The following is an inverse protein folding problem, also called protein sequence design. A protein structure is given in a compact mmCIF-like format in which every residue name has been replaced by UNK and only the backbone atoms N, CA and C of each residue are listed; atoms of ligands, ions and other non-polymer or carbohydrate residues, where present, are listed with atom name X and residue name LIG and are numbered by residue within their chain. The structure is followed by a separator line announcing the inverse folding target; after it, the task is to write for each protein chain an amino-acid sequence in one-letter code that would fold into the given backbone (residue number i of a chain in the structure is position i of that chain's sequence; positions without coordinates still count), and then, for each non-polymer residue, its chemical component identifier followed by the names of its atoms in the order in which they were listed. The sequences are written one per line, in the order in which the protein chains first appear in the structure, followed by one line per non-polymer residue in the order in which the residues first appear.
data_IF_460957874437
#
_entry.id   IF_460957874437
#
_cell.length_a   1.000
_cell.length_b   1.000
_cell.length_c   1.000
_cell.angle_alpha   90.00
_cell.angle_beta   90.00
_cell.angle_gamma   90.00
#
_symmetry.space_group_name_H-M   'P 1'
#
loop_
_entity.id
_entity.type
_entity.pdbx_description
1 polymer ?
#
# COMPACT_ATOMS: atom_id res chain seq x y z
N UNK A 1 -5.32 1.74 10.04
CA UNK A 1 -5.04 1.67 10.57
C UNK A 1 -3.04 2.02 10.28
N UNK A 2 -1.93 2.35 10.97
CA UNK A 2 -0.40 2.32 11.21
C UNK A 2 -0.08 0.96 11.61
N UNK A 3 1.26 1.13 10.84
CA UNK A 3 2.09 0.18 11.90
C UNK A 3 1.88 -1.27 11.30
N UNK A 4 2.70 -2.31 12.46
CA UNK A 4 2.50 -3.59 12.44
C UNK A 4 1.45 -3.80 13.58
N UNK A 5 1.49 -3.17 15.07
CA UNK A 5 0.80 -2.91 16.08
C UNK A 5 -0.86 -2.71 15.83
N UNK A 6 -1.23 -2.26 14.37
CA UNK A 6 -2.51 -1.69 13.94
C UNK A 6 -3.38 -0.48 14.62
N UNK A 7 -2.50 0.33 15.03
CA UNK A 7 -2.85 1.51 15.77
C UNK A 7 -3.55 2.47 15.10
N UNK A 8 -4.73 3.16 15.56
CA UNK A 8 -5.30 4.15 14.42
C UNK A 8 -4.16 5.32 13.84
N UNK A 9 -3.93 5.85 12.65
CA UNK A 9 -3.50 6.75 12.18
C UNK A 9 -3.91 8.03 12.41
N UNK A 10 -2.93 8.92 13.49
CA UNK A 10 -3.71 9.83 13.87
C UNK A 10 -2.52 10.79 14.43
N UNK A 11 -2.28 11.41 13.02
CA UNK A 11 -1.43 12.41 13.05
C UNK A 11 -2.13 13.91 13.64
N UNK A 12 -1.06 15.02 14.30
CA UNK A 12 -1.46 16.04 14.01
C UNK A 12 -2.20 17.29 13.29
N UNK A 13 -3.35 16.59 12.87
CA UNK A 13 -3.77 16.86 11.29
C UNK A 13 -5.62 17.15 11.58
N UNK A 14 -5.93 18.09 10.92
CA UNK A 14 -7.14 18.57 10.90
C UNK A 14 -7.98 18.06 9.59
N UNK A 15 -9.42 17.78 9.49
CA UNK A 15 -10.29 17.27 8.29
C UNK A 15 -9.34 18.78 7.04
N UNK A 16 -9.16 19.75 7.55
CA UNK A 16 -9.16 20.82 6.40
C UNK A 16 -7.32 20.70 6.33
N UNK A 17 -6.75 19.87 7.08
CA UNK A 17 -5.56 19.99 6.59
C UNK A 17 -5.23 18.87 5.12
N UNK A 18 -4.17 19.39 4.12
CA UNK A 18 -4.46 18.36 2.94
C UNK A 18 -2.97 17.74 3.33
N UNK A 19 -3.31 16.26 3.18
CA UNK A 19 -2.16 15.05 2.63
C UNK A 19 -0.67 15.98 2.74
N UNK A 20 -0.93 16.56 1.29
CA UNK A 20 0.53 16.95 0.70
C UNK A 20 1.23 18.13 1.84
N UNK A 21 0.22 18.81 2.45
CA UNK A 21 1.30 19.71 3.74
C UNK A 21 2.59 19.25 4.39
N UNK A 22 2.09 17.46 4.34
CA UNK A 22 3.61 16.63 5.32
C UNK A 22 3.74 15.95 4.52
N UNK A 23 3.07 15.41 3.14
CA UNK A 23 3.64 14.22 2.62
C UNK A 23 4.02 14.63 1.08
N UNK A 24 5.76 14.62 1.02
CA UNK A 24 6.21 14.83 -0.21
C UNK A 24 6.83 14.17 -0.97
N UNK A 25 8.04 14.19 -1.68
CA UNK A 25 8.13 13.23 -2.95
C UNK A 25 8.75 12.47 -2.63
N UNK A 26 9.47 12.57 -1.11
CA UNK A 26 10.43 11.53 -0.53
C UNK A 26 9.78 11.12 0.90
N UNK A 27 10.56 10.13 1.70
CA UNK A 27 9.97 9.89 3.05
C UNK A 27 11.17 11.22 3.83
N UNK A 28 10.54 11.81 4.97
CA UNK A 28 11.26 12.59 5.36
C UNK A 28 11.26 12.00 6.82
N UNK A 29 12.43 12.26 7.49
CA UNK A 29 13.26 11.40 8.47
C UNK A 29 13.20 12.93 9.91
N UNK A 30 12.03 12.78 10.74
CA UNK A 30 12.26 13.84 11.77
C UNK A 30 13.15 13.54 12.91
N UNK A 31 13.63 14.51 13.49
CA UNK A 31 15.00 15.06 14.34
C UNK A 31 14.63 15.58 15.40
N UNK A 32 13.15 15.33 15.65
CA UNK A 32 12.34 16.20 17.38
C UNK A 32 11.49 15.19 17.73
N UNK A 33 11.41 15.44 18.89
CA UNK A 33 10.56 13.78 19.40
C UNK A 33 9.04 14.31 19.17
N UNK A 34 8.59 12.99 18.35
CA UNK A 34 7.47 12.96 17.99
C UNK A 34 7.24 11.57 18.25
N UNK A 35 5.73 11.21 17.85
CA UNK A 35 4.95 9.54 18.10
C UNK A 35 5.33 8.89 16.89
N UNK A 36 6.09 9.02 15.81
CA UNK A 36 6.63 8.37 14.25
C UNK A 36 7.91 8.90 14.53
N UNK A 37 8.25 8.43 13.64
CA UNK A 37 10.22 8.70 13.20
C UNK A 37 10.25 9.51 11.87
N UNK A 38 8.64 9.56 11.16
CA UNK A 38 8.92 9.70 9.58
C UNK A 38 8.06 9.93 8.67
N UNK A 39 7.71 10.92 8.34
CA UNK A 39 6.99 11.10 7.44
C UNK A 39 6.67 10.53 5.94
N UNK A 40 5.86 9.49 5.37
CA UNK A 40 5.98 9.18 3.91
C UNK A 40 6.14 9.83 2.91
N UNK A 41 6.81 9.43 2.04
CA UNK A 41 6.98 10.22 0.70
C UNK A 41 7.09 9.60 -0.55
N UNK A 42 6.96 9.75 -1.51
CA UNK A 42 7.03 9.99 -2.95
C UNK A 42 6.32 10.24 -4.24
N UNK A 43 6.87 10.62 -5.36
CA UNK A 43 6.37 11.97 -6.33
C UNK A 43 5.09 12.02 -6.50
N UNK A 44 4.43 10.15 -6.51
CA UNK A 44 3.50 10.10 -6.82
C UNK A 44 2.46 9.69 -5.91
N UNK A 45 2.79 10.54 -4.14
CA UNK A 45 1.93 9.67 -3.05
C UNK A 45 0.84 10.12 -2.75
N UNK A 46 -0.09 9.38 -2.83
CA UNK A 46 -1.39 9.08 -2.86
C UNK A 46 -1.66 8.02 -1.64
N UNK A 47 -2.96 8.75 -0.66
CA UNK A 47 -3.79 7.74 -0.31
C UNK A 47 -3.94 6.27 -1.28
N UNK A 48 -4.04 4.95 -1.03
CA UNK A 48 -4.92 4.19 -1.84
C UNK A 48 -6.35 4.74 -1.62
N UNK A 49 -7.13 4.33 -2.61
CA UNK A 49 -8.99 4.98 -2.59
C UNK A 49 -9.63 3.49 -1.67
N UNK A 50 -10.52 4.42 -1.04
CA UNK A 50 -11.18 3.35 -0.43
C UNK A 50 -11.35 1.97 -0.98
N UNK A 51 -12.17 1.48 -1.60
CA UNK A 51 -12.10 0.60 -3.08
C UNK A 51 -10.89 -0.45 -2.50
N UNK A 52 -9.86 -0.31 -2.08
CA UNK A 52 -8.78 -0.81 -1.52
C UNK A 52 -8.87 -1.34 -0.10
N UNK A 53 -9.44 -1.17 0.81
CA UNK A 53 -9.44 -0.92 1.82
C UNK A 53 -9.76 -2.78 2.16
N UNK A 54 -8.90 -3.26 2.81
CA UNK A 54 -8.71 -4.81 2.91
C UNK A 54 -8.79 -5.17 4.94
N UNK A 55 -8.88 -3.73 5.86
CA UNK A 55 -8.85 -4.59 7.18
C UNK A 55 -10.95 -5.09 7.42
N UNK A 56 -10.34 -6.08 8.09
CA UNK A 56 -11.66 -6.78 8.56
C UNK A 56 -11.90 -7.96 7.35
N UNK A 57 -11.49 -7.76 6.57
CA UNK A 57 -11.61 -8.76 5.32
C UNK A 57 -10.80 -9.84 5.70
N UNK A 58 -11.67 -11.24 5.30
CA UNK A 58 -11.05 -12.37 4.88
C UNK A 58 -10.39 -12.47 3.44
N UNK A 59 -9.27 -13.18 3.83
CA UNK A 59 -8.36 -13.85 2.50
C UNK A 59 -9.31 -13.84 0.87
N UNK A 60 -10.62 -14.77 1.32
CA UNK A 60 -11.34 -14.66 -0.07
C UNK A 60 -12.25 -13.51 -0.69
N UNK A 61 -12.67 -12.51 0.40
CA UNK A 61 -13.48 -11.33 -0.09
C UNK A 61 -11.96 -10.56 -0.61
N UNK A 62 -10.71 -10.68 -0.35
CA UNK A 62 -9.92 -9.71 -0.39
C UNK A 62 -9.14 -10.33 -2.08
N UNK A 63 -9.78 -11.31 -2.10
CA UNK A 63 -8.87 -12.21 -3.33
C UNK A 63 -10.52 -11.27 -4.53
N UNK A 64 -11.65 -11.67 -4.41
CA UNK A 64 -12.70 -11.53 -5.15
C UNK A 64 -12.45 -9.70 -5.41
N UNK A 65 -12.37 -8.97 -4.40
CA UNK A 65 -12.17 -7.66 -4.81
C UNK A 65 -10.73 -7.10 -5.08
N UNK A 66 -9.93 -7.47 -5.69
CA UNK A 66 -8.97 -7.46 -6.47
C UNK A 66 -8.86 -8.13 -7.56
N UNK A 67 -9.80 -8.79 -7.63
CA UNK A 67 -9.97 -9.13 -8.91
C UNK A 67 -11.05 -8.49 -9.59
N UNK A 68 -12.00 -7.27 -9.61
CA UNK A 68 -13.30 -6.59 -9.40
C UNK A 68 -12.91 -5.73 -10.34
N UNK A 69 -12.99 -5.39 -11.42
CA UNK A 69 -12.77 -4.05 -12.18
C UNK A 69 -13.44 -2.78 -12.09
N UNK A 70 -14.46 -3.43 -10.85
CA UNK A 70 -15.12 -1.80 -11.09
C UNK A 70 -14.41 -1.22 -9.33
N UNK A 71 -13.63 -2.47 -8.93
CA UNK A 71 -12.97 -2.34 -7.47
C UNK A 71 -11.23 -1.93 -7.45
N UNK A 72 -11.03 -2.29 -8.26
CA UNK A 72 -9.37 -2.21 -8.65
C UNK A 72 -9.01 -1.30 -9.87
N UNK A 73 -10.41 -0.68 -10.30
CA UNK A 73 -9.62 1.16 -10.88
C UNK A 73 -9.57 0.12 -12.57
N UNK A 74 -10.26 -1.06 -12.93
CA UNK A 74 -10.57 -1.02 -14.47
C UNK A 74 -9.36 -2.05 -14.92
N UNK A 75 -8.83 -2.43 -13.88
CA UNK A 75 -7.27 -3.19 -14.22
C UNK A 75 -7.87 -4.61 -14.47
N UNK A 76 -7.37 -5.22 -15.72
CA UNK A 76 -7.50 -7.01 -15.90
C UNK A 76 -6.14 -7.43 -15.21
N UNK A 77 -6.01 -8.62 -14.90
CA UNK A 77 -5.15 -9.47 -14.40
C UNK A 77 -3.76 -9.20 -14.73
N UNK A 78 -3.63 -8.89 -15.95
CA UNK A 78 -2.26 -8.43 -16.75
C UNK A 78 -1.93 -6.93 -16.25
N UNK A 79 -2.87 -6.30 -15.90
CA UNK A 79 -2.86 -5.18 -15.86
C UNK A 79 -1.89 -5.02 -14.32
N UNK A 80 -2.84 -5.80 -13.39
CA UNK A 80 -3.27 -6.08 -11.47
C UNK A 80 -1.40 -6.54 -11.59
N UNK A 81 -0.89 -7.34 -12.33
CA UNK A 81 0.36 -8.04 -12.07
C UNK A 81 1.60 -6.94 -12.23
N UNK A 82 1.10 -6.27 -13.55
CA UNK A 82 2.08 -4.41 -13.53
C UNK A 82 2.14 -3.63 -12.63
N UNK A 83 0.83 -3.92 -12.49
CA UNK A 83 0.87 -2.92 -11.10
C UNK A 83 1.59 -3.25 -9.49
N UNK A 84 1.48 -4.22 -9.17
CA UNK A 84 1.96 -5.45 -8.18
C UNK A 84 3.66 -5.51 -8.10
N UNK A 85 3.55 -5.83 -9.18
CA UNK A 85 5.39 -6.12 -9.89
C UNK A 85 6.22 -5.27 -9.89
N UNK A 86 5.31 -3.93 -10.45
CA UNK A 86 6.24 -2.69 -10.89
C UNK A 86 6.19 -1.58 -10.55
N UNK A 87 4.96 -1.38 -9.80
CA UNK A 87 4.65 0.41 -9.85
C UNK A 87 5.62 0.81 -8.45
N UNK A 88 6.36 2.05 -8.69
CA UNK A 88 7.11 2.58 -7.77
C UNK A 88 6.42 2.80 -6.37
N UNK A 89 4.77 3.34 -6.21
CA UNK A 89 4.53 3.52 -4.77
C UNK A 89 4.21 2.34 -4.51
N UNK A 90 3.53 1.15 -4.78
CA UNK A 90 3.65 -0.12 -4.67
C UNK A 90 4.93 -0.74 -3.78
N UNK A 91 6.18 -0.27 -4.39
CA UNK A 91 7.52 -0.58 -4.07
C UNK A 91 8.08 -0.04 -2.86
N UNK A 92 7.28 0.82 -2.21
CA UNK A 92 7.48 2.04 -1.42
C UNK A 92 7.54 0.97 -0.54
N UNK A 93 6.48 -0.05 -0.10
CA UNK A 93 6.28 -1.17 1.05
C UNK A 93 7.50 -1.59 1.70
N UNK A 94 8.62 -1.39 0.80
CA UNK A 94 9.61 -2.24 1.38
C UNK A 94 11.34 -1.18 1.18
N UNK A 95 10.71 -0.13 1.19
CA UNK A 95 11.93 1.34 1.39
C UNK A 95 10.46 2.31 2.64
N UNK A 96 9.82 2.35 3.47
CA UNK A 96 9.14 2.82 4.33
C UNK A 96 9.47 3.74 5.12
N UNK A 97 10.93 4.19 4.95
CA UNK A 97 11.28 5.51 5.97
C UNK A 97 11.73 4.29 6.90
N UNK A 98 12.26 5.71 8.05
CA UNK A 98 12.57 5.46 9.38
C UNK A 98 11.23 4.61 10.15
N UNK A 99 11.50 4.42 11.53
CA UNK A 99 10.03 3.79 12.07
C UNK A 99 8.98 2.82 11.67
N UNK A 100 9.32 2.12 10.44
CA UNK A 100 8.33 1.32 9.88
C UNK A 100 9.03 -0.09 9.21
N UNK A 101 8.69 -1.26 9.61
CA UNK A 101 9.44 -2.41 9.22
C UNK A 101 9.01 -1.96 7.72
N UNK A 102 9.86 -2.73 6.74
CA UNK A 102 9.58 -3.03 5.51
C UNK A 102 8.63 -4.52 5.07
N UNK A 103 7.57 -4.77 4.35
CA UNK A 103 7.00 -5.54 3.71
C UNK A 103 7.94 -6.91 3.49
N UNK A 104 7.67 -8.25 4.07
CA UNK A 104 8.67 -9.00 3.93
C UNK A 104 8.47 -9.77 2.78
N UNK A 105 9.72 -10.18 2.06
CA UNK A 105 10.53 -10.87 0.99
C UNK A 105 10.78 -9.44 0.17
N UNK A 106 10.13 -9.26 -0.99
CA UNK A 106 10.26 -8.24 -2.03
C UNK A 106 9.10 -8.12 -2.72
N UNK A 107 9.37 -6.53 -3.74
CA UNK A 107 8.27 -7.04 -5.22
C UNK A 107 8.64 -8.04 -5.73
N UNK A 108 9.72 -8.00 -6.28
CA UNK A 108 9.62 -8.82 -7.23
C UNK A 108 9.05 -10.16 -6.99
N UNK A 109 9.78 -10.66 -5.80
CA UNK A 109 8.88 -12.00 -5.13
C UNK A 109 6.86 -11.36 -5.58
N UNK A 110 6.67 -10.62 -4.46
CA UNK A 110 5.14 -10.40 -4.76
C UNK A 110 5.05 -10.36 -6.28
N UNK A 111 5.84 -9.67 -7.34
CA UNK A 111 5.55 -9.95 -8.89
C UNK A 111 5.17 -11.68 -9.46
N UNK A 112 6.19 -12.49 -8.74
CA UNK A 112 6.56 -13.95 -9.08
C UNK A 112 5.22 -14.79 -8.61
N UNK A 113 4.70 -14.50 -7.34
CA UNK A 113 3.53 -14.84 -6.80
C UNK A 113 2.28 -14.86 -7.21
N UNK A 114 2.19 -13.51 -7.74
CA UNK A 114 0.82 -12.45 -8.27
C UNK A 114 0.78 -13.51 -10.13
N UNK A 115 2.02 -13.42 -10.75
CA UNK A 115 2.50 -14.34 -11.62
C UNK A 115 1.85 -15.95 -11.67
N UNK A 116 2.43 -16.72 -10.86
CA UNK A 116 1.56 -17.89 -10.34
C UNK A 116 0.65 -17.95 -9.64
N UNK A 117 -0.04 -17.40 -9.42
CA UNK A 117 -1.70 -17.13 -9.55
C UNK A 117 -2.79 -16.70 -10.21
N UNK A 118 -2.08 -15.80 -10.92
CA UNK A 118 -2.88 -16.21 -12.54
C UNK A 118 -2.66 -16.99 -13.32
N UNK A 119 -1.23 -17.27 -13.48
CA UNK A 119 -1.19 -19.00 -14.17
C UNK A 119 -2.55 -20.06 -13.99
N UNK A 120 -2.43 -20.09 -12.48
CA UNK A 120 -3.90 -21.60 -11.73
C UNK A 120 -5.22 -20.54 -12.23
N UNK A 121 -5.28 -19.67 -12.97
CA UNK A 121 -6.96 -19.17 -12.75
C UNK A 121 -7.47 -17.78 -11.86
N UNK A 122 -6.03 -17.61 -11.03
CA UNK A 122 -6.75 -16.31 -10.33
C UNK A 122 -8.08 -17.16 -9.01
N UNK A 123 -7.31 -18.18 -8.94
CA UNK A 123 -8.75 -18.76 -7.84
C UNK A 123 -8.90 -17.85 -6.38
N UNK A 124 -9.45 -17.56 -5.86
CA UNK A 124 -9.95 -17.16 -4.84
C UNK A 124 -10.36 -18.24 -4.01
N UNK A 125 -9.82 -18.48 -2.49
CA UNK A 125 -10.17 -19.21 -1.50
C UNK A 125 -11.77 -19.12 -1.40
#
# INVERSE_FOLDING_TARGET
MQGNDKHPHRPVATRDTLCVTCHTDRNFTLHEEASYRSIPGHPRWMAAPIEMAWEGKSVGEICRQIKDPDRNGGRSLSLLHEHLAHDDLVAWGWQPGAGRDPAPGSQALLGELVQAWIDTGALCP
#
